data_IF_896202605360
#
_entry.id   IF_896202605360
#
_cell.length_a   1.000
_cell.length_b   1.000
_cell.length_c   1.000
_cell.angle_alpha   90.00
_cell.angle_beta   90.00
_cell.angle_gamma   90.00
#
_symmetry.space_group_name_H-M   'P 1'
#
loop_
_entity.id
_entity.type
_entity.pdbx_description
1 polymer ?
#
# COMPACT_ATOMS: atom_id res chain seq x y z
N UNK A 1 13.36 5.53 11.91
CA UNK A 1 12.31 6.14 11.12
C UNK A 1 11.60 5.31 10.89
N UNK A 2 10.19 5.28 11.16
CA UNK A 2 9.21 4.26 10.74
C UNK A 2 8.39 4.06 8.89
N UNK A 3 9.09 3.40 7.93
CA UNK A 3 8.74 3.94 7.07
C UNK A 3 7.56 2.45 6.74
N UNK A 4 6.23 3.01 6.33
CA UNK A 4 5.23 2.07 5.93
C UNK A 4 5.07 1.54 4.57
N UNK A 5 4.55 0.81 4.06
CA UNK A 5 4.44 0.27 2.28
C UNK A 5 2.47 0.12 2.71
N UNK A 6 1.85 0.66 1.77
CA UNK A 6 1.03 0.49 1.34
C UNK A 6 0.65 -0.20 0.46
N UNK A 7 0.76 -1.27 -0.30
CA UNK A 7 1.15 -1.42 -1.13
C UNK A 7 -0.85 -2.12 -2.49
N UNK A 8 -0.80 -2.08 -3.84
CA UNK A 8 -2.01 -2.33 -3.74
C UNK A 8 -1.86 -1.89 -5.83
N UNK A 9 -3.15 -2.66 -6.61
CA UNK A 9 -2.80 -2.36 -7.58
C UNK A 9 -3.54 -0.48 -8.04
N UNK A 10 -4.48 -0.41 -7.61
CA UNK A 10 -4.75 1.00 -7.39
C UNK A 10 -5.42 1.20 -8.93
N UNK A 11 -6.32 0.57 -9.23
CA UNK A 11 -7.32 0.27 -10.74
C UNK A 11 -8.36 0.69 -10.26
N UNK A 12 -8.95 2.13 -10.74
CA UNK A 12 -8.24 2.86 -9.90
C UNK A 12 -8.12 3.55 -8.59
N UNK A 13 -7.16 4.01 -8.34
CA UNK A 13 -7.02 4.88 -6.97
C UNK A 13 -8.80 5.40 -6.21
N UNK A 14 -9.04 4.88 -5.52
CA UNK A 14 -10.33 5.10 -4.88
C UNK A 14 -10.58 6.10 -3.31
N UNK A 15 -11.63 6.58 -2.71
CA UNK A 15 -11.86 7.48 -1.65
C UNK A 15 -11.84 6.49 -0.64
N UNK A 16 -11.48 5.13 -0.89
CA UNK A 16 -11.38 3.91 0.65
C UNK A 16 -9.68 3.84 0.51
N UNK A 17 -8.72 4.08 -0.34
CA UNK A 17 -7.65 4.02 -0.53
C UNK A 17 -6.80 5.21 0.17
N UNK A 18 -7.77 6.77 -0.44
CA UNK A 18 -7.60 7.97 0.61
C UNK A 18 -7.44 8.00 1.85
N UNK A 19 -8.50 7.61 2.06
CA UNK A 19 -8.89 7.32 3.77
C UNK A 19 -7.60 6.50 4.24
N UNK A 20 -7.43 5.22 3.86
CA UNK A 20 -6.18 4.67 4.06
C UNK A 20 -5.03 5.11 4.36
N UNK A 21 -4.51 6.38 3.16
CA UNK A 21 -3.09 6.59 3.04
C UNK A 21 -3.56 7.57 3.97
N UNK A 22 -4.14 8.69 4.33
CA UNK A 22 -4.31 9.77 5.17
C UNK A 22 -4.04 9.03 6.98
N UNK A 23 -4.78 7.85 7.03
CA UNK A 23 -4.63 7.54 8.51
C UNK A 23 -3.21 6.59 8.70
N UNK A 24 -2.85 6.16 8.02
CA UNK A 24 -1.43 5.38 7.43
C UNK A 24 -0.63 6.39 8.33
N UNK A 25 -0.25 7.94 7.14
CA UNK A 25 0.77 8.81 7.42
C UNK A 25 0.99 9.08 8.78
N UNK A 26 -0.31 9.25 10.09
CA UNK A 26 -0.60 9.46 11.39
C UNK A 26 0.66 8.15 12.27
N UNK A 27 1.11 7.19 11.37
CA UNK A 27 1.82 5.92 12.20
C UNK A 27 3.17 5.62 11.62
N UNK A 28 3.50 6.04 10.73
CA UNK A 28 4.56 6.07 9.93
C UNK A 28 5.51 7.84 9.88
N UNK A 29 6.47 7.21 9.60
CA UNK A 29 7.60 8.73 9.30
C UNK A 29 7.58 8.90 7.76
N UNK A 30 7.67 7.64 7.02
CA UNK A 30 7.33 8.17 5.85
C UNK A 30 6.72 6.79 5.51
N UNK A 31 5.67 6.93 4.26
CA UNK A 31 4.56 6.10 3.60
C UNK A 31 5.11 6.13 1.90
N UNK A 32 5.06 4.97 1.41
CA UNK A 32 5.60 4.17 0.40
C UNK A 32 3.83 3.66 -0.13
N UNK A 33 3.84 4.31 -1.30
CA UNK A 33 2.57 3.28 -2.12
C UNK A 33 2.98 2.43 -3.44
N UNK A 34 2.85 1.10 -2.99
CA UNK A 34 3.38 0.34 -3.55
C UNK A 34 2.44 0.24 -4.78
N UNK A 35 2.73 0.40 -6.22
CA UNK A 35 1.40 -0.10 -7.30
C UNK A 35 2.11 -1.13 -7.58
N UNK A 36 1.18 -1.84 -7.48
CA UNK A 36 1.79 -3.60 -8.53
C UNK A 36 1.67 -3.75 -10.01
N UNK A 37 2.17 -4.03 -10.79
CA UNK A 37 2.09 -4.24 -12.06
C UNK A 37 0.51 -4.89 -11.90
N UNK A 38 0.69 -6.12 -11.65
CA UNK A 38 -0.88 -6.90 -11.88
C UNK A 38 -0.73 -7.26 -13.43
N UNK A 39 0.07 -8.26 -13.94
CA UNK A 39 -0.61 -7.87 -15.88
C UNK A 39 -1.46 -9.39 -16.04
N UNK A 40 -1.27 -10.20 -15.27
CA UNK A 40 -1.88 -11.67 -15.12
C UNK A 40 -3.70 -10.97 -14.82
N UNK A 41 -4.07 -9.79 -13.72
CA UNK A 41 -5.61 -9.54 -13.86
C UNK A 41 -6.48 -8.52 -14.96
N UNK A 42 -5.04 -8.19 -15.66
CA UNK A 42 -5.59 -7.39 -16.82
C UNK A 42 -6.25 -5.89 -16.56
N UNK A 43 -5.27 -5.14 -15.98
CA UNK A 43 -5.89 -3.63 -15.28
C UNK A 43 -6.42 -2.87 -16.33
N UNK A 44 -7.20 -1.99 -16.04
CA UNK A 44 -8.33 -0.79 -16.47
C UNK A 44 -7.55 0.46 -16.76
N UNK A 45 -6.56 0.61 -16.13
CA UNK A 45 -5.23 1.65 -16.70
C UNK A 45 -4.10 0.62 -16.74
N UNK A 46 -3.32 1.82 -17.05
CA UNK A 46 -1.75 1.52 -17.64
C UNK A 46 -1.00 1.29 -15.84
N UNK A 47 -0.11 1.07 -15.77
CA UNK A 47 0.62 1.14 -14.82
C UNK A 47 1.27 2.60 -14.63
N UNK A 48 1.84 3.09 -16.00
CA UNK A 48 1.97 4.49 -15.69
C UNK A 48 0.58 5.62 -15.61
N UNK A 49 -0.21 5.32 -16.02
CA UNK A 49 -1.72 5.97 -15.76
C UNK A 49 -2.15 5.96 -13.99
N UNK A 50 -1.94 4.43 -13.79
CA UNK A 50 -2.21 4.19 -11.99
C UNK A 50 -1.35 5.27 -11.40
N UNK A 51 0.05 5.11 -11.43
CA UNK A 51 1.35 5.81 -10.54
C UNK A 51 0.87 7.23 -10.79
N UNK A 52 0.28 7.75 -12.10
CA UNK A 52 0.18 9.17 -11.94
C UNK A 52 -1.04 9.67 -11.29
N UNK A 53 -2.20 8.64 -11.21
CA UNK A 53 -3.09 8.94 -10.23
C UNK A 53 -2.90 8.82 -8.74
N UNK A 54 -2.33 7.93 -8.53
CA UNK A 54 -1.62 7.64 -7.16
C UNK A 54 -1.31 8.99 -6.71
N UNK A 55 -0.23 9.76 -7.19
CA UNK A 55 0.85 10.66 -7.24
C UNK A 55 -0.05 11.94 -7.03
N UNK A 56 -0.80 11.93 -7.98
CA UNK A 56 -1.94 13.30 -7.77
C UNK A 56 -2.32 13.65 -6.45
N UNK A 57 -3.29 12.19 -6.00
CA UNK A 57 -4.30 12.00 -4.49
C UNK A 57 -2.78 12.59 -3.35
N UNK A 58 -1.82 11.80 -3.85
CA UNK A 58 -0.67 11.82 -2.75
C UNK A 58 -0.15 13.33 -2.38
N UNK A 59 0.06 14.16 -3.34
CA UNK A 59 0.33 15.42 -3.61
C UNK A 59 -0.35 16.75 -3.10
N UNK A 60 -1.79 16.26 -2.93
CA UNK A 60 -2.86 16.84 -2.21
C UNK A 60 -3.14 16.46 -1.21
N UNK A 61 -2.70 15.34 -0.20
CA UNK A 61 -2.76 14.78 0.96
C UNK A 61 -1.32 15.71 1.59
N UNK A 62 -0.14 15.23 1.23
CA UNK A 62 1.23 16.29 1.73
C UNK A 62 0.90 17.56 1.89
N UNK A 63 0.59 18.05 0.37
CA UNK A 63 0.22 19.62 0.90
C UNK A 63 -0.63 20.21 2.33
N UNK A 64 -1.65 18.81 2.81
CA UNK A 64 -2.36 19.25 3.43
C UNK A 64 -1.99 18.66 5.22
N UNK A 65 -1.86 17.95 5.26
CA UNK A 65 -0.89 17.02 5.94
C UNK A 65 0.27 17.16 6.61
N UNK A 66 1.62 17.64 5.64
CA UNK A 66 2.78 17.37 5.97
C UNK A 66 2.92 16.10 5.85
N UNK A 67 4.32 15.96 5.76
CA UNK A 67 4.85 14.33 5.68
C UNK A 67 5.40 13.87 4.52
N UNK A 68 5.96 13.03 4.26
CA UNK A 68 6.59 12.27 3.14
C UNK A 68 5.64 11.15 2.27
N UNK A 69 5.31 10.85 1.39
CA UNK A 69 4.75 10.11 0.61
C UNK A 69 5.29 9.85 -0.88
N UNK A 70 5.85 8.48 -0.84
CA UNK A 70 6.76 8.08 -2.52
C UNK A 70 5.95 7.70 -3.17
N UNK A 71 5.45 7.32 -4.47
CA UNK A 71 4.74 6.41 -4.78
C UNK A 71 5.91 5.54 -5.74
N UNK A 72 5.47 4.37 -5.38
CA UNK A 72 6.75 3.15 -5.89
C UNK A 72 6.01 1.75 -6.96
N UNK A 73 6.55 2.09 -7.86
CA UNK A 73 5.80 0.86 -9.62
C UNK A 73 6.88 -0.27 -8.42
N UNK A 74 6.26 -1.82 -8.52
CA UNK A 74 6.89 -2.75 -8.17
C UNK A 74 6.19 -4.14 -9.10
N UNK A 75 7.02 -4.94 -9.62
CA UNK A 75 6.49 -6.28 -9.63
C UNK A 75 7.41 -7.46 -9.50
N UNK A 76 8.32 -7.24 -8.66
CA UNK A 76 8.26 -8.27 -7.39
C UNK A 76 7.58 -8.87 -6.79
N UNK A 77 7.58 -9.70 -5.38
CA UNK A 77 6.93 -10.08 -4.22
C UNK A 77 7.37 -8.96 -3.41
N UNK A 78 5.96 -8.91 -2.87
CA UNK A 78 5.31 -7.87 -1.90
C UNK A 78 6.26 -7.64 -0.82
N UNK A 79 7.11 -8.83 -0.22
CA UNK A 79 7.96 -8.79 0.84
C UNK A 79 9.65 -7.99 0.29
N UNK A 80 9.60 -8.84 -0.76
CA UNK A 80 10.89 -7.67 -1.54
C UNK A 80 10.75 -6.46 -2.07
N UNK A 81 9.68 -5.85 -2.09
CA UNK A 81 9.06 -4.72 -2.98
C UNK A 81 9.31 -3.67 -1.48
N UNK A 82 8.91 -4.06 -0.12
CA UNK A 82 9.34 -3.65 1.01
C UNK A 82 10.52 -3.88 1.79
N UNK A 83 11.48 -4.58 1.49
CA UNK A 83 12.85 -4.26 1.73
C UNK A 83 13.65 -3.58 0.87
N UNK A 84 13.07 -3.32 -0.12
CA UNK A 84 13.59 -2.28 -1.40
C UNK A 84 13.67 -0.94 -1.49
N UNK A 85 12.28 -0.71 -0.44
CA UNK A 85 12.23 0.75 0.05
C UNK A 85 12.22 1.24 1.77
N UNK A 86 12.79 -0.03 2.15
CA UNK A 86 13.47 -0.21 3.27
C UNK A 86 12.21 -0.12 4.46
N UNK A 87 11.05 -0.46 4.49
CA UNK A 87 9.72 -0.95 4.78
C UNK A 87 9.62 -1.70 5.98
N UNK A 88 9.32 -1.57 7.37
CA UNK A 88 9.43 -2.54 8.10
C UNK A 88 7.78 -2.97 8.71
N UNK A 89 6.83 -2.00 8.29
CA UNK A 89 5.76 -2.14 8.12
C UNK A 89 4.89 -2.40 6.92
N UNK A 90 3.95 -3.06 6.59
CA UNK A 90 3.36 -3.30 5.30
C UNK A 90 1.54 -2.68 6.11
N UNK A 91 0.88 -2.02 5.38
CA UNK A 91 -0.55 -1.47 5.98
C UNK A 91 -1.17 -2.00 4.62
N UNK A 92 -2.21 -2.50 4.78
CA UNK A 92 -3.78 -3.31 4.44
C UNK A 92 -4.71 -2.97 4.85
N UNK A 93 -5.88 -2.47 3.71
CA UNK A 93 -7.04 -1.78 4.47
C UNK A 93 -8.06 -3.21 4.25
N UNK A 94 -8.85 -3.39 5.21
CA UNK A 94 -9.91 -4.38 5.48
C UNK A 94 -11.44 -4.08 5.03
N UNK A 95 -11.77 -4.28 4.17
CA UNK A 95 -13.77 -3.63 3.95
C UNK A 95 -14.74 -4.51 4.23
N UNK A 96 -14.03 -5.44 4.03
CA UNK A 96 -15.18 -6.57 4.58
C UNK A 96 -14.85 -8.13 5.36
N UNK A 97 -15.19 -8.76 5.71
CA UNK A 97 -14.91 -10.05 6.69
C UNK A 97 -14.29 -11.04 5.41
N UNK A 98 -14.61 -11.46 4.48
CA UNK A 98 -14.39 -11.97 3.54
C UNK A 98 -12.49 -11.54 2.67
N UNK A 99 -11.79 -10.33 3.21
CA UNK A 99 -11.32 -10.19 2.89
C UNK A 99 -9.76 -10.37 3.90
N UNK A 100 -10.30 -10.92 5.36
CA UNK A 100 -9.44 -11.50 6.60
C UNK A 100 -9.09 -12.79 6.08
N UNK A 101 -9.68 -13.60 5.60
CA UNK A 101 -8.77 -14.86 5.39
C UNK A 101 -8.14 -15.03 4.50
N UNK A 102 -8.42 -14.49 3.22
CA UNK A 102 -7.14 -14.52 2.23
C UNK A 102 -5.95 -13.35 2.96
N UNK A 103 -6.37 -12.27 3.09
CA UNK A 103 -4.96 -11.90 3.86
C UNK A 103 -4.42 -12.01 4.97
N UNK A 104 -5.47 -13.15 5.79
CA UNK A 104 -4.32 -13.96 7.40
C UNK A 104 -3.64 -14.96 6.72
N UNK A 105 -4.15 -15.51 5.47
CA UNK A 105 -2.51 -16.77 4.97
C UNK A 105 -1.91 -15.82 4.00
N UNK A 106 -1.78 -15.10 3.80
CA UNK A 106 -0.73 -13.79 2.69
C UNK A 106 0.18 -13.42 4.13
N UNK A 107 -0.47 -12.95 5.50
CA UNK A 107 0.59 -12.64 6.39
C UNK A 107 1.45 -13.81 6.74
N UNK A 108 0.88 -14.87 7.16
CA UNK A 108 1.23 -15.99 7.64
C UNK A 108 2.60 -16.51 6.47
N UNK A 109 2.08 -16.08 4.95
CA UNK A 109 3.97 -16.41 4.14
C UNK A 109 4.29 -15.84 3.85
N UNK A 110 4.05 -13.93 4.30
CA UNK A 110 4.96 -13.12 4.43
C UNK A 110 6.06 -13.08 5.30
N UNK A 111 5.89 -13.94 6.47
CA UNK A 111 6.10 -13.87 7.87
C UNK A 111 7.48 -14.63 7.45
N UNK A 112 6.89 -15.70 7.60
CA UNK A 112 8.33 -17.05 6.78
C UNK A 112 8.91 -16.20 6.02
N UNK A 113 8.34 -15.55 5.15
CA UNK A 113 9.83 -15.05 3.98
C UNK A 113 10.35 -13.57 5.03
N UNK A 114 9.87 -13.55 6.10
CA UNK A 114 10.53 -12.23 6.74
C UNK A 114 9.78 -11.60 7.69
N UNK A 115 10.21 -12.22 8.78
CA UNK A 115 9.47 -12.22 10.37
C UNK A 115 9.63 -10.74 10.61
N UNK A 116 10.78 -9.96 10.33
CA UNK A 116 11.13 -8.10 10.43
C UNK A 116 9.84 -7.36 9.96
N UNK A 117 9.13 -8.24 9.43
CA UNK A 117 8.40 -6.86 8.36
C UNK A 117 7.17 -7.27 9.20
N UNK A 118 6.19 -6.33 9.55
CA UNK A 118 5.23 -6.75 10.47
C UNK A 118 4.08 -6.06 9.17
N UNK A 119 3.47 -6.67 9.28
CA UNK A 119 1.16 -6.47 8.77
C UNK A 119 0.28 -5.78 9.64
N UNK A 120 0.00 -4.36 9.09
CA UNK A 120 -0.72 -3.67 9.95
C UNK A 120 -2.51 -3.65 9.41
N UNK A 121 -3.09 -3.92 9.47
CA UNK A 121 -4.62 -3.69 9.06
C UNK A 121 -5.42 -2.63 9.48
N UNK A 122 -5.96 -1.82 8.33
CA UNK A 122 -6.92 -1.04 9.09
C UNK A 122 -8.25 -1.23 8.36
N UNK A 123 -9.54 -0.98 9.07
CA UNK A 123 -10.43 -1.12 8.82
C UNK A 123 -10.72 0.21 7.58
N UNK A 124 -11.11 0.40 6.87
CA UNK A 124 -11.28 0.82 5.66
C UNK A 124 -12.42 1.11 5.32
N UNK A 125 -12.88 2.34 5.13
CA UNK A 125 -14.63 2.82 5.17
C UNK A 125 -15.31 2.21 3.84
N UNK A 126 -16.49 1.90 3.95
CA UNK A 126 -17.23 1.15 3.13
C UNK A 126 -17.72 2.08 1.98
#
# INVERSE_FOLDING_TARGET
>A
MRIGLYPGTFDPITLGHIDIIQRAMALVDRLVIGVAINRDKGPMFTLEERVAMVEAECAAIIAKTGGEIVVHPFENLLIDCARDVGAGIIIRGLRAVADFEYEFQMVGMNRALDASIETVFMMADA
#
